data_IF_470499978648
#
_entry.id   IF_470499978648
#
_cell.length_a   1.000
_cell.length_b   1.000
_cell.length_c   1.000
_cell.angle_alpha   90.00
_cell.angle_beta   90.00
_cell.angle_gamma   90.00
#
_symmetry.space_group_name_H-M   'P 1'
#
loop_
_entity.id
_entity.type
_entity.pdbx_description
1 polymer ?
#
# COMPACT_ATOMS: atom_id res chain seq x y z
N UNK A 1 -15.46 12.60 -2.35
CA UNK A 1 -13.93 12.65 -3.18
C UNK A 1 -13.52 11.53 -2.71
N UNK A 2 -13.31 10.24 -3.28
CA UNK A 2 -12.51 9.26 -2.60
C UNK A 2 -11.49 8.80 -2.82
N UNK A 3 -10.03 9.04 -2.36
CA UNK A 3 -8.99 8.59 -3.01
C UNK A 3 -8.37 6.92 -2.89
N UNK A 4 -8.62 6.68 -3.50
CA UNK A 4 -7.59 5.25 -4.23
C UNK A 4 -6.12 5.08 -3.52
N UNK A 5 -6.03 4.33 -2.58
CA UNK A 5 -4.94 4.42 -1.92
C UNK A 5 -4.15 3.22 -1.61
N UNK A 6 -3.17 2.27 -2.32
CA UNK A 6 -1.95 1.71 -2.62
C UNK A 6 -1.07 1.52 -1.13
N UNK A 7 -0.98 0.68 -0.07
CA UNK A 7 0.11 0.74 1.13
C UNK A 7 1.07 -0.83 0.28
N UNK A 8 1.95 -0.46 -0.11
CA UNK A 8 2.80 -1.58 -0.77
C UNK A 8 3.91 -1.52 0.52
N UNK A 9 4.11 -3.30 0.60
CA UNK A 9 4.83 -3.73 2.08
C UNK A 9 3.75 -3.75 3.45
N UNK A 10 2.42 -3.83 3.01
CA UNK A 10 1.16 -3.74 4.02
C UNK A 10 1.06 -4.75 4.92
N UNK A 11 1.99 -5.78 4.72
CA UNK A 11 2.56 -6.93 5.98
C UNK A 11 3.63 -6.21 6.73
N UNK A 12 4.07 -5.27 6.41
CA UNK A 12 5.43 -4.82 7.67
C UNK A 12 4.99 -3.86 8.67
N UNK A 13 5.92 -3.31 10.04
CA UNK A 13 5.62 -2.74 10.66
C UNK A 13 4.86 -0.97 10.20
N UNK A 14 5.48 -0.90 9.07
CA UNK A 14 5.33 0.75 9.05
C UNK A 14 3.80 0.73 8.15
N UNK A 15 4.03 -0.25 7.12
CA UNK A 15 2.55 -0.28 6.50
C UNK A 15 1.39 -0.78 7.79
N UNK A 16 1.39 -1.50 8.35
CA UNK A 16 0.68 -1.97 9.16
C UNK A 16 0.21 -0.40 9.93
N UNK A 17 1.12 0.32 10.68
CA UNK A 17 0.94 1.65 10.98
C UNK A 17 0.31 2.54 9.98
N UNK A 18 0.45 2.24 8.82
CA UNK A 18 -0.35 3.17 7.45
C UNK A 18 -1.54 2.46 8.04
N UNK A 19 -1.97 1.62 7.45
CA UNK A 19 -3.15 0.97 7.96
C UNK A 19 -3.87 1.50 8.88
N UNK A 20 -3.62 1.33 9.94
CA UNK A 20 -4.17 2.35 11.40
C UNK A 20 -4.47 3.19 11.68
N UNK A 21 -3.48 4.47 11.09
CA UNK A 21 -3.86 5.87 10.91
C UNK A 21 -5.04 6.23 10.03
N UNK A 22 -4.94 5.43 8.86
CA UNK A 22 -6.23 5.48 7.90
C UNK A 22 -7.07 5.26 7.92
N UNK A 23 -7.27 3.83 8.87
CA UNK A 23 -8.49 3.59 9.90
C UNK A 23 -9.18 4.84 10.66
N UNK A 24 -8.41 5.24 11.67
CA UNK A 24 -8.20 6.45 12.35
C UNK A 24 -9.03 7.78 12.00
N UNK A 25 -8.75 8.05 10.38
CA UNK A 25 -9.12 8.96 9.71
C UNK A 25 -10.50 8.88 8.70
N UNK A 26 -10.79 7.45 9.01
CA UNK A 26 -12.02 7.37 8.54
C UNK A 26 -12.16 7.30 7.39
N UNK A 27 -11.21 6.51 6.71
CA UNK A 27 -10.92 6.42 4.93
C UNK A 27 -11.77 5.16 4.93
N UNK A 28 -12.70 5.02 3.29
CA UNK A 28 -13.28 3.53 3.50
C UNK A 28 -11.97 2.53 2.95
N UNK A 29 -13.22 1.45 3.77
CA UNK A 29 -11.68 0.28 3.28
C UNK A 29 -11.99 -0.26 1.95
N UNK A 30 -12.76 0.15 1.34
CA UNK A 30 -12.71 -0.06 -0.30
C UNK A 30 -11.87 0.83 -1.02
N UNK A 31 -11.53 1.54 -0.78
CA UNK A 31 -10.56 2.78 -1.36
C UNK A 31 -9.17 2.59 -0.80
N UNK A 32 -8.64 1.19 0.04
CA UNK A 32 -7.43 0.67 0.22
C UNK A 32 -7.57 -0.41 0.17
N UNK A 33 -5.96 -0.22 -0.61
CA UNK A 33 -5.62 -1.81 -1.31
C UNK A 33 -3.89 -1.95 -0.68
N UNK A 34 -3.52 -3.30 0.42
CA UNK A 34 -2.85 -3.51 0.47
C UNK A 34 -2.03 -4.17 -0.36
N UNK A 35 -0.30 -4.04 -0.62
CA UNK A 35 -0.17 -4.79 -1.38
C UNK A 35 1.35 -5.45 -0.70
N UNK A 36 1.68 -6.54 -0.84
CA UNK A 36 2.88 -7.03 -0.74
C UNK A 36 4.08 -7.99 -1.80
N UNK A 37 5.34 -8.97 -1.50
CA UNK A 37 5.21 -9.85 -2.20
C UNK A 37 4.07 -10.95 -2.48
N UNK A 38 4.69 -11.54 -3.66
CA UNK A 38 4.03 -12.50 -4.05
C UNK A 38 3.73 -13.51 -2.51
N UNK A 39 4.61 -13.68 -1.89
CA UNK A 39 4.59 -14.56 -0.59
C UNK A 39 3.63 -14.19 0.57
N UNK A 40 3.14 -13.11 0.34
CA UNK A 40 2.68 -12.69 1.23
C UNK A 40 1.05 -12.54 1.10
N UNK A 41 0.56 -12.70 -0.58
CA UNK A 41 -0.32 -13.08 -1.28
C UNK A 41 -1.45 -13.52 -0.60
N UNK A 42 -3.21 -13.38 -0.34
CA UNK A 42 -4.17 -13.59 0.40
C UNK A 42 -3.66 -13.48 1.54
N UNK A 43 -3.27 -13.17 2.24
CA UNK A 43 -2.88 -12.66 3.59
C UNK A 43 -4.26 -11.45 4.08
N UNK A 44 -4.71 -11.55 5.07
CA UNK A 44 -5.27 -10.63 5.93
C UNK A 44 -4.51 -9.21 6.46
N UNK A 45 -4.84 -8.60 6.56
CA UNK A 45 -4.30 -6.85 7.35
C UNK A 45 -5.85 -6.61 8.14
N UNK A 46 -5.36 -5.99 8.86
CA UNK A 46 -6.76 -5.58 9.47
C UNK A 46 -6.57 -3.86 9.52
N UNK A 47 -7.70 -3.33 9.20
CA UNK A 47 -8.35 -2.12 8.95
C UNK A 47 -9.40 -1.64 9.95
N UNK A 48 -9.03 -1.15 10.83
CA UNK A 48 -9.93 -0.96 11.55
C UNK A 48 -10.61 -2.13 12.19
N UNK A 49 -12.04 -2.15 12.24
CA UNK A 49 -12.78 -3.72 12.71
C UNK A 49 -13.13 -4.47 11.34
N UNK A 50 -12.18 -3.79 10.43
CA UNK A 50 -12.50 -4.72 8.86
C UNK A 50 -10.96 -5.39 8.54
N UNK A 51 -11.08 -6.62 7.94
CA UNK A 51 -9.80 -7.50 7.32
C UNK A 51 -9.79 -7.19 5.43
N UNK A 52 -8.79 -6.47 5.13
CA UNK A 52 -8.34 -6.69 4.05
C UNK A 52 -7.50 -8.05 3.28
N UNK A 53 -7.61 -7.92 2.33
CA UNK A 53 -6.61 -9.41 1.56
C UNK A 53 -5.27 -8.69 0.82
N UNK A 54 -4.31 -8.80 1.06
CA UNK A 54 -3.24 -8.28 0.72
C UNK A 54 -3.04 -9.23 -0.96
N UNK A 55 -2.60 -8.41 -1.64
CA UNK A 55 -2.86 -8.67 -3.14
C UNK A 55 -0.98 -8.91 -3.66
N UNK A 56 -0.77 -8.77 -5.04
CA UNK A 56 0.76 -9.70 -4.69
C UNK A 56 0.83 -8.22 -5.70
N UNK A 57 1.96 -7.79 -5.23
CA UNK A 57 2.66 -6.41 -6.00
C UNK A 57 3.03 -6.66 -7.47
N UNK A 58 3.43 -7.81 -8.06
CA UNK A 58 3.87 -8.27 -9.23
C UNK A 58 2.43 -8.40 -10.55
N UNK A 59 1.16 -8.65 -9.58
CA UNK A 59 -0.62 -8.46 -10.13
C UNK A 59 -1.25 -7.58 -10.20
N UNK A 60 -0.99 -6.51 -8.90
CA UNK A 60 -1.68 -5.17 -8.73
C UNK A 60 -1.28 -4.48 -10.18
N UNK A 61 -2.51 -4.08 -10.55
CA UNK A 61 -2.62 -2.95 -11.45
C UNK A 61 -2.50 -1.42 -10.72
N UNK A 62 -1.37 -0.75 -10.81
CA UNK A 62 -1.24 0.41 -10.14
C UNK A 62 -2.14 1.91 -10.89
N UNK A 63 -3.18 1.25 -11.83
CA UNK A 63 -3.63 1.85 -12.38
C UNK A 63 -5.38 2.07 -11.35
N UNK A 64 -5.66 1.21 -10.61
CA UNK A 64 -6.37 1.40 -10.15
C UNK A 64 -6.54 2.34 -8.54
N UNK A 65 -5.43 3.03 -7.97
CA UNK A 65 -5.13 3.97 -7.32
C UNK A 65 -4.49 5.79 -7.84
N UNK A 66 -4.92 6.02 -7.02
CA UNK A 66 -4.22 7.30 -6.94
C UNK A 66 -2.91 7.60 -6.52
N UNK A 67 -2.56 7.01 -5.27
CA UNK A 67 -1.65 7.45 -4.59
C UNK A 67 -1.16 5.90 -3.93
N UNK A 68 0.25 5.67 -4.03
CA UNK A 68 0.93 4.52 -3.22
C UNK A 68 1.98 5.11 -2.57
N UNK A 69 1.61 3.97 -1.38
CA UNK A 69 2.47 4.78 -0.44
C UNK A 69 3.18 3.26 -0.14
N UNK A 70 4.97 3.78 -0.18
CA UNK A 70 6.08 2.18 -0.41
C UNK A 70 6.37 2.42 0.82
N UNK A 71 6.50 1.76 1.56
CA UNK A 71 7.05 0.75 3.29
C UNK A 71 7.57 -0.47 3.45
N UNK A 72 8.17 -1.07 1.97
CA UNK A 72 8.92 -2.69 2.22
C UNK A 72 10.32 -2.20 1.72
N UNK A 73 10.88 -0.86 1.91
CA UNK A 73 12.18 -0.82 1.62
C UNK A 73 12.54 -0.63 0.12
N UNK A 74 13.50 -0.26 0.32
CA UNK A 74 14.46 0.56 -0.75
C UNK A 74 14.78 0.02 -2.03
N UNK A 75 15.15 -1.22 -2.12
CA UNK A 75 14.66 -1.97 -2.89
C UNK A 75 13.42 -2.06 -3.62
N UNK A 76 12.75 -2.68 -3.16
CA UNK A 76 10.93 -2.61 -3.45
C UNK A 76 10.53 -1.41 -4.18
N UNK A 77 10.70 0.00 -3.86
CA UNK A 77 10.76 0.79 -4.00
C UNK A 77 11.53 1.27 -4.89
N UNK A 78 12.46 1.10 -4.91
CA UNK A 78 13.07 1.25 -6.71
C UNK A 78 12.86 -0.19 -7.71
N UNK A 79 12.27 -0.90 -7.60
CA UNK A 79 11.80 -1.74 -8.65
C UNK A 79 10.29 -1.25 -8.99
N UNK A 80 9.58 -0.76 -8.28
CA UNK A 80 7.96 -0.81 -8.73
C UNK A 80 8.17 0.40 -8.62
N UNK A 81 8.53 1.70 -8.04
CA UNK A 81 7.59 2.88 -8.08
C UNK A 81 7.99 3.40 -9.28
N UNK A 82 8.57 3.25 -10.10
CA UNK A 82 8.30 3.52 -11.53
C UNK A 82 7.26 3.41 -12.37
N UNK A 83 6.84 2.45 -12.47
CA UNK A 83 5.82 1.57 -12.86
C UNK A 83 4.70 2.39 -12.23
N UNK A 84 4.66 2.35 -10.63
CA UNK A 84 3.18 3.36 -9.97
C UNK A 84 2.70 4.59 -10.69
N UNK A 85 4.23 5.13 -10.65
CA UNK A 85 4.37 6.80 -11.41
C UNK A 85 3.67 6.95 -12.69
N UNK A 86 4.36 5.74 -13.65
CA UNK A 86 3.74 5.96 -15.22
C UNK A 86 2.30 5.45 -15.77
N UNK A 87 2.02 5.17 -13.85
CA UNK A 87 0.33 4.83 -14.62
C UNK A 87 -0.24 6.04 -13.71
N UNK A 88 0.43 7.34 -13.64
CA UNK A 88 -0.37 8.66 -13.24
C UNK A 88 -1.23 8.48 -11.71
N UNK A 89 0.16 7.64 -10.87
CA UNK A 89 0.05 7.34 -9.29
C UNK A 89 1.13 8.52 -8.49
N UNK A 90 0.66 8.68 -7.32
CA UNK A 90 1.30 9.52 -6.77
C UNK A 90 1.99 8.31 -5.94
N UNK A 91 3.26 8.35 -5.73
CA UNK A 91 4.22 7.67 -4.90
C UNK A 91 5.02 8.32 -3.77
N UNK A 92 5.31 7.77 -2.87
CA UNK A 92 5.65 8.52 -1.49
C UNK A 92 6.47 7.22 -0.89
N UNK A 93 7.69 7.47 -0.90
CA UNK A 93 8.67 6.35 -0.24
C UNK A 93 8.85 6.53 1.15
N UNK A 94 8.42 5.87 1.85
CA UNK A 94 8.23 6.08 3.54
C UNK A 94 9.84 5.47 3.54
N UNK A 95 10.43 4.28 3.12
CA UNK A 95 11.38 3.74 3.37
C UNK A 95 12.68 5.00 3.91
N UNK A 96 12.53 5.98 3.12
CA UNK A 96 13.94 6.83 3.21
C UNK A 96 13.57 8.33 4.49
N UNK A 97 12.18 7.69 4.55
CA UNK A 97 12.32 8.70 5.91
C UNK A 97 12.94 8.18 7.55
N UNK A 98 14.04 8.90 7.54
CA UNK A 98 14.62 8.14 9.06
C UNK A 98 13.79 8.97 10.00
N UNK A 99 12.96 8.46 11.13
CA UNK A 99 12.75 8.86 12.36
C UNK A 99 13.19 8.54 13.56
#
# INVERSE_FOLDING_TARGET
MSLNIAIVGATGNVGREMLNILSDRKYDSSNIFPVASSKSEGTKVEFGDKELIVEAIDKFDPAKVDLALFSAGASVSKEWAPMFAEKNCIVIDLSLIHI
#
